data_IF_742938437079
#
_entry.id   IF_742938437079
#
_cell.length_a   1.000
_cell.length_b   1.000
_cell.length_c   1.000
_cell.angle_alpha   90.00
_cell.angle_beta   90.00
_cell.angle_gamma   90.00
#
_symmetry.space_group_name_H-M   'P 1'
#
loop_
_entity.id
_entity.type
_entity.pdbx_description
1 polymer ?
#
# COMPACT_ATOMS: atom_id res chain seq x y z
N UNK A 1 -13.95 -25.51 -8.70
CA UNK A 1 -13.64 -23.42 -8.85
C UNK A 1 -12.27 -23.38 -9.39
N UNK A 2 -12.10 -22.45 -9.87
CA UNK A 2 -11.13 -21.87 -10.77
C UNK A 2 -9.97 -21.66 -10.07
N UNK A 3 -8.38 -22.17 -10.63
CA UNK A 3 -7.54 -21.74 -9.95
C UNK A 3 -7.32 -20.33 -9.49
N UNK A 4 -7.41 -19.19 -10.51
CA UNK A 4 -7.43 -17.79 -10.60
C UNK A 4 -8.16 -17.51 -9.21
N UNK A 5 -9.62 -18.33 -9.27
CA UNK A 5 -10.41 -17.79 -7.34
C UNK A 5 -9.71 -18.57 -6.14
N UNK A 6 -9.00 -19.85 -6.49
CA UNK A 6 -8.08 -20.09 -5.46
C UNK A 6 -6.98 -19.10 -4.94
N UNK A 7 -5.97 -18.33 -6.19
CA UNK A 7 -4.95 -17.93 -5.75
C UNK A 7 -5.61 -16.38 -5.30
N UNK A 8 -6.96 -15.93 -5.06
CA UNK A 8 -7.05 -14.32 -5.33
C UNK A 8 -7.52 -14.55 -3.62
N UNK A 9 -8.31 -15.73 -3.42
CA UNK A 9 -8.77 -16.21 -2.02
C UNK A 9 -7.58 -16.38 -1.17
N UNK A 10 -6.53 -17.19 -1.44
CA UNK A 10 -5.44 -17.18 -0.69
C UNK A 10 -4.65 -15.88 -0.46
N UNK A 11 -4.36 -15.02 -1.91
CA UNK A 11 -3.70 -13.65 -1.87
C UNK A 11 -4.69 -12.63 -0.96
N UNK A 12 -5.51 -12.38 -0.81
CA UNK A 12 -6.44 -12.15 0.05
C UNK A 12 -6.35 -12.37 1.36
N UNK A 13 -5.91 -13.21 1.97
CA UNK A 13 -5.80 -13.70 3.15
C UNK A 13 -3.81 -13.73 3.58
N UNK A 14 -3.86 -13.30 2.77
CA UNK A 14 -2.06 -12.99 3.26
C UNK A 14 -2.42 -11.46 3.54
N UNK A 15 -2.69 -10.89 2.53
CA UNK A 15 -3.02 -9.22 2.54
C UNK A 15 -3.86 -9.29 3.71
N UNK A 16 -4.80 -9.71 4.34
CA UNK A 16 -5.13 -10.09 5.65
C UNK A 16 -4.91 -9.69 7.22
N UNK A 17 -3.46 -11.02 6.54
CA UNK A 17 -2.53 -11.21 7.63
C UNK A 17 -1.53 -9.85 7.80
N UNK A 18 -1.30 -9.58 6.75
CA UNK A 18 -0.38 -8.10 6.97
C UNK A 18 -1.16 -6.67 7.05
N UNK A 19 -2.37 -6.52 7.75
CA UNK A 19 -3.24 -5.84 7.56
C UNK A 19 -3.83 -5.99 9.34
N UNK A 20 -3.47 -7.17 9.50
CA UNK A 20 -3.57 -7.32 11.05
C UNK A 20 -2.26 -7.32 11.85
N UNK A 21 -1.18 -7.81 11.35
CA UNK A 21 -0.21 -7.42 11.83
C UNK A 21 0.12 -6.25 12.06
N UNK A 22 -0.22 -5.25 11.40
CA UNK A 22 -0.24 -3.21 11.16
C UNK A 22 -0.72 -3.20 12.59
N UNK A 23 -1.79 -3.72 13.20
CA UNK A 23 -2.79 -3.55 13.74
C UNK A 23 -2.13 -4.34 15.24
N UNK A 24 -1.60 -5.50 15.49
CA UNK A 24 -1.39 -6.07 17.10
C UNK A 24 0.11 -5.71 17.04
N UNK A 25 0.81 -5.15 16.54
CA UNK A 25 2.39 -4.51 16.68
C UNK A 25 1.97 -2.37 17.05
N UNK A 26 2.08 -3.05 18.46
CA UNK A 26 2.35 -1.96 19.24
C UNK A 26 3.08 -0.49 18.29
N UNK A 27 3.88 -0.51 17.67
CA UNK A 27 4.40 0.34 16.99
C UNK A 27 4.10 0.31 15.82
N UNK A 28 3.65 -0.76 15.11
CA UNK A 28 2.93 -0.18 13.62
C UNK A 28 1.55 0.37 13.66
N UNK A 29 0.87 0.13 15.01
CA UNK A 29 -0.60 0.17 15.12
C UNK A 29 -0.40 2.07 15.38
N UNK A 30 0.68 2.71 15.90
CA UNK A 30 1.12 3.81 16.67
C UNK A 30 0.93 4.23 15.02
N UNK A 31 2.00 4.22 14.23
CA UNK A 31 1.83 4.50 13.12
C UNK A 31 1.14 4.54 12.08
N UNK A 32 -0.14 3.80 12.46
CA UNK A 32 -1.30 3.79 11.52
C UNK A 32 -2.36 5.12 12.05
N UNK A 33 -2.22 5.61 13.45
CA UNK A 33 -2.77 6.60 13.78
C UNK A 33 -2.32 7.80 13.15
N UNK A 34 -3.30 8.04 12.50
CA UNK A 34 -3.10 9.82 11.61
C UNK A 34 -2.88 10.54 13.09
N UNK A 35 -1.88 10.92 13.14
CA UNK A 35 -2.61 12.14 14.49
C UNK A 35 -2.74 13.80 13.58
N UNK A 36 -4.53 14.12 14.05
CA UNK A 36 -4.73 15.50 13.39
C UNK A 36 -3.58 16.47 14.30
N UNK A 37 -3.01 16.64 13.31
CA UNK A 37 -1.85 17.68 13.78
C UNK A 37 -2.51 18.90 13.21
N UNK A 38 -3.11 19.83 14.57
CA UNK A 38 -3.48 20.95 14.26
C UNK A 38 -2.89 22.70 13.06
N UNK A 39 -3.37 22.30 11.86
CA UNK A 39 -3.13 23.48 10.88
C UNK A 39 -1.86 24.36 11.14
N UNK A 40 -0.70 24.01 11.54
CA UNK A 40 0.43 24.72 11.79
C UNK A 40 1.62 24.14 11.64
N UNK A 41 2.06 22.79 11.20
CA UNK A 41 2.84 22.12 11.22
C UNK A 41 3.29 22.12 9.49
N UNK A 42 4.01 22.53 9.34
CA UNK A 42 4.63 22.01 8.02
C UNK A 42 4.30 20.58 7.35
N UNK A 43 2.69 20.33 6.85
CA UNK A 43 2.49 18.81 6.43
C UNK A 43 3.80 18.40 5.18
N UNK A 44 4.72 17.52 5.80
CA UNK A 44 5.77 17.11 5.85
C UNK A 44 5.28 15.90 4.72
N UNK A 45 5.50 15.82 3.49
CA UNK A 45 5.16 14.97 2.36
C UNK A 45 5.99 13.62 2.75
N UNK A 46 5.69 13.35 3.61
CA UNK A 46 5.70 11.90 4.10
C UNK A 46 5.02 10.92 3.31
N UNK A 47 5.09 9.74 3.25
CA UNK A 47 3.68 9.12 2.60
C UNK A 47 3.44 8.57 4.38
N UNK A 48 2.28 8.46 4.35
CA UNK A 48 1.50 8.61 6.17
C UNK A 48 1.68 6.74 5.90
N UNK A 49 1.74 6.14 6.92
CA UNK A 49 2.66 4.77 7.21
C UNK A 49 1.01 3.75 6.81
N UNK A 50 0.12 4.58 6.84
CA UNK A 50 -1.50 4.38 6.59
C UNK A 50 -1.28 4.14 4.70
N UNK A 51 -0.75 5.02 4.40
CA UNK A 51 -0.67 5.22 2.54
C UNK A 51 0.40 3.93 1.85
N UNK A 52 1.42 3.78 3.10
CA UNK A 52 2.53 2.33 3.10
C UNK A 52 1.54 0.97 3.13
N UNK A 53 0.84 0.95 4.16
CA UNK A 53 0.70 -0.13 4.51
C UNK A 53 -0.55 -0.66 3.23
N UNK A 54 -1.66 0.34 2.72
CA UNK A 54 -2.46 0.10 1.41
C UNK A 54 -2.00 -0.04 0.22
N UNK A 55 -0.68 0.32 -0.10
CA UNK A 55 0.46 0.08 -0.97
C UNK A 55 0.97 -1.04 -0.89
N UNK A 56 1.20 -1.76 -0.10
CA UNK A 56 2.26 -2.75 0.41
C UNK A 56 0.69 -4.07 -0.11
N UNK A 57 -0.11 -3.80 0.67
CA UNK A 57 -0.82 -5.00 0.48
C UNK A 57 -1.14 -5.55 -1.04
N UNK A 58 -1.62 -3.81 -1.29
CA UNK A 58 -1.60 -3.87 -2.91
C UNK A 58 -0.80 -4.61 -3.88
N UNK A 59 0.54 -4.43 -3.43
CA UNK A 59 1.57 -4.96 -4.48
C UNK A 59 1.28 -6.19 -3.90
N UNK A 60 1.99 -6.85 -2.78
CA UNK A 60 1.68 -8.45 -2.44
C UNK A 60 0.33 -8.95 -3.81
N UNK A 61 -0.63 -8.19 -3.36
CA UNK A 61 -1.81 -9.49 -4.09
C UNK A 61 -1.29 -9.06 -5.37
N UNK A 62 -0.88 -8.02 -5.94
CA UNK A 62 -0.42 -8.11 -7.68
C UNK A 62 0.79 -8.71 -7.81
N UNK A 63 1.35 -9.09 -7.06
CA UNK A 63 3.14 -10.02 -7.09
C UNK A 63 2.52 -11.17 -7.01
N UNK A 64 1.71 -11.91 -6.27
CA UNK A 64 1.18 -13.16 -6.19
C UNK A 64 0.35 -13.86 -6.88
N UNK A 65 -0.27 -12.90 -7.07
CA UNK A 65 -1.23 -13.30 -8.51
C UNK A 65 -0.15 -13.42 -9.73
N UNK A 66 0.71 -12.28 -9.88
CA UNK A 66 0.99 -12.40 -11.12
C UNK A 66 2.38 -13.43 -11.39
N UNK A 67 3.09 -13.69 -9.74
CA UNK A 67 3.89 -14.77 -10.37
C UNK A 67 3.19 -16.16 -10.61
N UNK A 68 1.88 -16.36 -10.07
CA UNK A 68 1.27 -17.84 -10.47
C UNK A 68 0.71 -17.63 -11.84
N UNK A 69 0.17 -16.39 -12.30
CA UNK A 69 -0.41 -15.95 -13.91
C UNK A 69 0.42 -15.01 -14.45
N UNK A 70 1.46 -15.60 -14.94
CA UNK A 70 2.60 -14.56 -15.87
C UNK A 70 1.34 -13.78 -16.81
N UNK A 71 2.10 -12.13 -16.52
CA UNK A 71 1.07 -10.80 -17.69
C UNK A 71 -0.13 -10.86 -16.69
N UNK A 72 -0.36 -11.38 -15.97
CA UNK A 72 -1.99 -10.67 -15.30
C UNK A 72 -1.55 -9.41 -14.54
N UNK A 73 -0.22 -9.24 -14.01
CA UNK A 73 -0.03 -8.43 -13.18
C UNK A 73 -0.45 -7.21 -13.94
N UNK A 74 -0.11 -6.84 -15.35
CA UNK A 74 -0.57 -5.81 -15.77
C UNK A 74 -2.06 -5.73 -15.94
N UNK A 75 -2.93 -6.16 -15.56
CA UNK A 75 -4.11 -5.98 -15.62
C UNK A 75 -5.00 -5.70 -13.88
N UNK A 76 -4.01 -6.07 -12.98
CA UNK A 76 -4.19 -5.73 -11.93
C UNK A 76 -4.24 -4.15 -11.47
N UNK A 77 -5.42 -3.43 -11.12
CA UNK A 77 -5.49 -1.95 -10.89
C UNK A 77 -5.58 -1.80 -9.50
N UNK A 78 -5.26 -0.68 -8.68
CA UNK A 78 -5.33 -0.35 -7.43
C UNK A 78 -6.03 1.25 -7.32
N UNK A 79 -5.74 1.31 -5.78
CA UNK A 79 -5.80 2.95 -5.21
C UNK A 79 -4.86 3.87 -5.58
N UNK A 80 -3.89 2.56 -5.00
CA UNK A 80 -2.76 3.48 -4.59
C UNK A 80 -1.27 3.40 -5.45
N UNK A 81 -0.75 4.26 -5.70
CA UNK A 81 1.02 4.04 -6.50
C UNK A 81 1.64 3.79 -5.54
N UNK A 82 2.89 3.29 -6.05
CA UNK A 82 4.00 1.84 -6.20
C UNK A 82 5.06 2.61 -5.88
N UNK A 83 4.98 4.11 -6.21
CA UNK A 83 5.81 4.56 -5.83
C UNK A 83 5.89 6.02 -4.46
N UNK A 84 6.85 5.97 -4.26
CA UNK A 84 7.19 6.30 -2.45
C UNK A 84 8.50 7.29 -2.74
N UNK A 85 8.02 8.68 -2.15
CA UNK A 85 9.28 9.99 -2.48
C UNK A 85 9.35 9.80 -0.52
N UNK A 86 11.04 9.58 -0.85
CA UNK A 86 11.33 9.36 0.86
C UNK A 86 11.50 10.79 0.86
N UNK A 87 11.35 11.74 2.11
CA UNK A 87 11.22 13.10 2.13
C UNK A 87 12.36 14.36 2.28
N UNK A 88 13.02 13.67 1.78
CA UNK A 88 14.33 14.34 1.06
C UNK A 88 14.05 15.43 0.21
N UNK A 89 13.61 14.96 -1.06
CA UNK A 89 13.82 16.05 -1.84
C UNK A 89 12.00 16.43 -2.37
N UNK A 90 11.71 17.31 -1.73
CA UNK A 90 10.12 17.67 -2.51
C UNK A 90 10.13 19.15 -3.40
N UNK A 91 10.69 18.33 -5.14
CA UNK A 91 10.37 19.16 -6.01
C UNK A 91 9.36 19.32 -6.59
N UNK A 92 8.27 20.13 -6.24
CA UNK A 92 6.98 20.45 -6.68
C UNK A 92 7.24 20.29 -8.23
N UNK A 93 7.27 19.63 -9.07
CA UNK A 93 6.63 19.17 -10.48
C UNK A 93 5.31 19.22 -10.61
N UNK A 94 5.07 20.74 -11.06
CA UNK A 94 3.52 20.88 -11.73
C UNK A 94 3.48 19.73 -12.73
N UNK A 95 2.65 18.92 -13.33
CA UNK A 95 2.27 18.30 -14.07
C UNK A 95 0.64 18.21 -14.38
N UNK A 96 0.10 18.64 -15.09
CA UNK A 96 -0.47 19.78 -16.23
C UNK A 96 -0.10 18.88 -17.62
N UNK A 97 -0.73 17.71 -17.38
CA UNK A 97 -1.18 16.80 -18.75
C UNK A 97 -2.30 16.09 -18.41
#
# INVERSE_FOLDING_TARGET
MSQLMVALIQASEKAANIARSCRQEERLFSLLIEEKKNDSQKRTCAADFKTLADVLVQEVIRHDIGKQFPGLENSIFGEETNEFMNGLVCHRTNWGV
#
